data_IF_864095492701
#
_entry.id   IF_864095492701
#
_cell.length_a   1.000
_cell.length_b   1.000
_cell.length_c   1.000
_cell.angle_alpha   90.00
_cell.angle_beta   90.00
_cell.angle_gamma   90.00
#
_symmetry.space_group_name_H-M   'P 1'
#
loop_
_entity.id
_entity.type
_entity.pdbx_description
1 polymer ?
#
# COMPACT_ATOMS: atom_id res chain seq x y z
N UNK A 1 -12.21 16.80 -19.50
CA UNK A 1 -10.73 17.82 -19.47
C UNK A 1 -9.78 16.57 -19.82
N UNK A 2 -8.71 17.41 -20.57
CA UNK A 2 -7.83 16.65 -21.32
C UNK A 2 -6.45 17.01 -20.42
N UNK A 3 -5.93 15.58 -19.16
CA UNK A 3 -4.80 15.63 -18.86
C UNK A 3 -3.81 15.94 -19.72
N UNK A 4 -2.37 16.83 -19.40
CA UNK A 4 -1.58 16.57 -20.51
C UNK A 4 -0.46 15.91 -19.06
N UNK A 5 -0.08 14.50 -19.69
CA UNK A 5 1.00 14.01 -19.33
C UNK A 5 2.11 14.13 -19.61
N UNK A 6 3.22 13.99 -18.49
CA UNK A 6 4.42 14.21 -18.94
C UNK A 6 5.14 13.00 -19.91
N UNK A 7 5.50 13.23 -20.66
CA UNK A 7 6.57 12.59 -21.94
C UNK A 7 7.82 11.27 -20.96
N UNK A 8 7.04 10.22 -21.24
CA UNK A 8 8.22 9.19 -20.66
C UNK A 8 9.60 9.32 -21.13
N UNK A 9 9.88 9.43 -22.48
CA UNK A 9 10.62 9.66 -22.89
C UNK A 9 11.83 10.99 -22.71
N UNK A 10 11.12 11.19 -22.24
CA UNK A 10 11.86 13.25 -21.44
C UNK A 10 11.82 13.50 -20.47
N UNK A 11 11.11 12.38 -19.51
CA UNK A 11 11.29 12.41 -17.85
C UNK A 11 11.00 11.26 -17.40
N UNK A 12 11.95 10.88 -16.25
CA UNK A 12 12.56 10.00 -15.34
C UNK A 12 11.71 9.16 -14.67
N UNK A 13 10.47 10.14 -14.28
CA UNK A 13 9.20 10.13 -13.32
C UNK A 13 7.67 10.52 -13.88
N UNK A 14 7.69 9.93 -15.27
CA UNK A 14 6.39 11.16 -15.50
C UNK A 14 5.02 11.12 -15.29
N UNK A 15 4.53 10.28 -14.11
CA UNK A 15 3.74 9.46 -13.46
C UNK A 15 3.20 10.74 -12.24
N UNK A 16 2.16 11.21 -11.87
CA UNK A 16 1.35 12.28 -10.72
C UNK A 16 2.53 12.23 -9.74
N UNK A 17 3.28 12.88 -8.64
CA UNK A 17 3.68 13.53 -7.83
C UNK A 17 2.71 12.70 -6.61
N UNK A 18 1.60 12.88 -6.55
CA UNK A 18 0.54 12.97 -5.58
C UNK A 18 -0.02 11.03 -5.79
N UNK A 19 0.87 10.41 -6.75
CA UNK A 19 0.40 8.95 -7.28
C UNK A 19 1.06 8.36 -6.38
N UNK A 20 3.03 8.83 -7.03
CA UNK A 20 4.01 8.64 -6.28
C UNK A 20 3.91 8.38 -4.87
N UNK A 21 3.68 9.77 -4.14
CA UNK A 21 3.58 9.92 -3.03
C UNK A 21 3.00 9.05 -2.25
N UNK A 22 1.59 8.54 -2.67
CA UNK A 22 0.45 7.68 -1.99
C UNK A 22 1.04 6.26 -2.17
N UNK A 23 1.90 5.48 -2.51
CA UNK A 23 2.61 4.41 -3.01
C UNK A 23 4.07 4.67 -2.15
N UNK A 24 4.89 5.35 -1.84
CA UNK A 24 5.76 5.80 -1.02
C UNK A 24 5.40 5.59 0.28
N UNK A 25 4.49 6.43 0.53
CA UNK A 25 3.66 6.55 1.99
C UNK A 25 3.38 4.79 2.53
N UNK A 26 2.98 4.17 1.45
CA UNK A 26 2.20 2.70 1.58
C UNK A 26 3.75 2.28 2.26
N UNK A 27 4.76 2.14 1.60
CA UNK A 27 5.80 1.54 1.83
C UNK A 27 6.79 2.12 2.96
N UNK A 28 6.68 3.40 3.08
CA UNK A 28 7.63 3.77 4.44
C UNK A 28 6.50 3.66 5.82
N UNK A 29 5.47 3.21 5.67
CA UNK A 29 4.67 2.67 6.73
C UNK A 29 4.54 1.40 7.12
N UNK A 30 4.86 0.33 5.64
CA UNK A 30 5.75 -0.74 6.14
C UNK A 30 7.18 -1.09 6.67
N UNK A 31 8.16 -0.21 6.63
CA UNK A 31 9.57 0.20 6.83
C UNK A 31 9.49 1.02 7.85
N UNK A 32 9.77 1.98 7.18
CA UNK A 32 9.95 3.16 8.28
C UNK A 32 9.41 3.87 9.46
N UNK A 33 8.10 3.88 8.98
CA UNK A 33 7.03 5.00 10.28
C UNK A 33 6.06 4.30 10.12
N UNK A 34 6.20 3.08 10.92
CA UNK A 34 4.38 2.78 10.53
C UNK A 34 3.32 3.72 11.75
N UNK A 35 2.34 2.91 11.71
CA UNK A 35 1.21 4.55 11.93
C UNK A 35 1.36 5.76 11.32
N UNK A 36 2.41 6.29 11.78
CA UNK A 36 2.52 7.81 11.14
C UNK A 36 2.41 7.79 9.62
N UNK A 37 3.09 6.98 8.82
CA UNK A 37 2.90 7.11 7.43
C UNK A 37 1.81 6.68 7.04
N UNK A 38 1.11 5.57 7.37
CA UNK A 38 -0.49 5.78 7.29
C UNK A 38 -1.47 6.79 7.48
N UNK A 39 -1.29 7.38 8.55
CA UNK A 39 -1.71 8.88 9.06
C UNK A 39 -1.96 9.66 7.68
N UNK A 40 -0.94 9.96 7.22
CA UNK A 40 -0.44 11.07 6.28
C UNK A 40 -1.03 10.49 5.00
N UNK A 41 -0.95 8.96 4.71
CA UNK A 41 -1.57 8.68 3.26
C UNK A 41 -3.12 9.10 3.66
N UNK A 42 -3.98 8.53 4.86
CA UNK A 42 -5.24 8.50 5.37
C UNK A 42 -5.73 9.92 5.04
N UNK A 43 -5.27 11.24 5.70
CA UNK A 43 -5.34 12.61 4.99
C UNK A 43 -5.26 12.85 3.79
N UNK A 44 -4.53 12.57 2.83
CA UNK A 44 -4.28 12.38 1.61
C UNK A 44 -5.25 12.07 0.68
N UNK A 45 -5.81 10.78 1.03
CA UNK A 45 -6.45 9.91 0.56
C UNK A 45 -7.89 10.82 1.29
N UNK A 46 -8.43 11.01 1.92
CA UNK A 46 -9.70 12.21 2.20
C UNK A 46 -9.79 13.59 1.45
N UNK A 47 -8.11 14.15 1.85
CA UNK A 47 -8.20 15.63 0.94
C UNK A 47 -8.49 15.03 -0.57
N UNK A 48 -8.09 14.41 -1.44
CA UNK A 48 -7.89 14.00 -2.79
C UNK A 48 -8.45 12.64 -3.27
N UNK A 49 -9.52 11.98 -2.63
CA UNK A 49 -10.28 10.81 -3.25
C UNK A 49 -11.23 10.95 -4.67
N UNK A 50 -11.35 12.03 -4.61
CA UNK A 50 -11.96 13.24 -5.55
C UNK A 50 -11.12 13.93 -6.87
N UNK A 51 -9.85 13.57 -6.74
CA UNK A 51 -9.23 14.76 -7.50
C UNK A 51 -9.34 13.69 -8.96
N UNK A 52 -9.47 15.11 -10.28
CA UNK A 52 -9.59 15.35 -11.31
C UNK A 52 -9.20 13.72 -12.18
N UNK A 53 -7.79 13.57 -11.77
CA UNK A 53 -6.93 12.97 -12.43
C UNK A 53 -7.37 11.24 -12.06
N UNK A 54 -7.85 10.26 -12.83
CA UNK A 54 -7.92 8.96 -12.47
C UNK A 54 -6.60 8.44 -12.14
N UNK A 55 -5.67 8.27 -12.46
CA UNK A 55 -4.14 7.77 -11.94
C UNK A 55 -4.01 8.31 -10.53
N UNK A 56 -4.41 9.09 -9.92
CA UNK A 56 -3.88 10.04 -8.72
C UNK A 56 -5.12 9.32 -7.63
N UNK A 57 -6.71 9.16 -8.11
CA UNK A 57 -7.51 8.18 -7.36
C UNK A 57 -7.00 7.03 -7.45
N UNK A 58 -6.79 6.65 -8.66
CA UNK A 58 -6.57 5.04 -8.56
C UNK A 58 -5.29 4.49 -7.33
N UNK A 59 -3.70 5.20 -7.59
CA UNK A 59 -3.08 4.93 -6.32
C UNK A 59 -3.51 4.98 -5.09
N UNK A 60 -4.45 6.62 -5.02
CA UNK A 60 -4.84 6.60 -3.37
C UNK A 60 -6.05 5.72 -3.16
N UNK A 61 -6.73 5.51 -3.61
CA UNK A 61 -7.83 3.99 -3.00
C UNK A 61 -7.18 2.61 -2.86
N UNK A 62 -6.37 2.73 -4.29
CA UNK A 62 -5.79 1.16 -4.02
C UNK A 62 -4.85 1.33 -2.63
N UNK A 63 -3.82 2.08 -2.62
CA UNK A 63 -3.06 1.50 -1.18
C UNK A 63 -3.41 2.22 0.00
N UNK A 64 -4.70 3.32 0.23
CA UNK A 64 -5.89 3.12 1.38
C UNK A 64 -6.25 1.46 1.93
N UNK A 65 -6.92 1.27 0.36
CA UNK A 65 -7.75 0.01 1.19
C UNK A 65 -6.51 -1.04 1.32
N UNK A 66 -5.52 -1.22 0.50
CA UNK A 66 -4.57 -2.31 1.25
C UNK A 66 -3.80 -2.11 2.34
N UNK A 67 -3.66 -0.77 2.68
CA UNK A 67 -2.99 -0.23 3.99
C UNK A 67 -3.97 -1.05 5.25
N UNK A 68 -5.43 -0.51 4.68
CA UNK A 68 -5.96 -0.93 5.78
C UNK A 68 -6.17 -2.52 6.13
N UNK A 69 -6.11 -3.27 4.87
CA UNK A 69 -6.99 -4.20 5.03
C UNK A 69 -5.61 -5.57 4.95
N UNK A 70 -4.27 -4.67 4.43
CA UNK A 70 -3.28 -5.56 4.47
C UNK A 70 -2.62 -5.66 6.28
N UNK A 71 -2.47 -4.38 6.26
CA UNK A 71 -2.19 -4.17 8.16
C UNK A 71 -3.37 -4.64 9.06
N UNK A 72 -4.85 -4.86 8.61
CA UNK A 72 -5.42 -5.57 9.93
C UNK A 72 -5.19 -7.18 10.03
N UNK A 73 -5.11 -7.88 8.58
CA UNK A 73 -4.72 -9.13 8.32
C UNK A 73 -3.44 -9.35 8.90
N UNK A 74 -2.45 -8.58 8.82
CA UNK A 74 -0.96 -9.04 9.73
C UNK A 74 -1.30 -8.94 11.14
N UNK A 75 -2.03 -7.41 11.33
CA UNK A 75 -1.77 -7.51 13.08
C UNK A 75 -2.84 -8.41 13.46
N UNK A 76 -4.02 -8.55 13.26
CA UNK A 76 -5.42 -9.75 13.80
C UNK A 76 -4.76 -11.54 13.93
N UNK A 77 -4.14 -11.01 12.93
CA UNK A 77 -3.74 -13.07 12.68
C UNK A 77 -2.59 -12.87 13.46
N UNK A 78 -1.23 -12.06 13.93
CA UNK A 78 -0.48 -12.21 14.62
C UNK A 78 -0.86 -12.37 15.67
N UNK A 79 -1.34 -11.46 16.40
CA UNK A 79 -2.55 -11.60 17.87
C UNK A 79 -2.89 -12.96 17.79
N UNK A 80 -4.16 -13.53 16.81
CA UNK A 80 -4.43 -14.31 17.22
C UNK A 80 -3.57 -15.56 17.47
N UNK A 81 -2.79 -15.79 16.46
CA UNK A 81 -1.36 -17.01 16.84
C UNK A 81 -0.80 -17.00 18.08
N UNK A 82 -1.04 -15.88 18.45
CA UNK A 82 0.03 -15.31 19.89
C UNK A 82 -0.90 -16.07 20.68
N UNK A 83 -2.16 -15.81 20.84
CA UNK A 83 -3.52 -16.06 21.92
C UNK A 83 -3.75 -17.05 21.66
N UNK A 84 -3.86 -18.10 20.71
CA UNK A 84 -4.55 -19.02 20.92
C UNK A 84 -3.15 -20.18 20.82
N UNK A 85 -1.96 -19.79 20.49
CA UNK A 85 -0.70 -20.90 21.01
C UNK A 85 -0.02 -20.79 22.00
N UNK A 86 0.14 -19.84 23.08
CA UNK A 86 0.53 -19.29 24.52
C UNK A 86 1.72 -18.84 23.87
N UNK A 87 2.25 -17.99 24.66
CA UNK A 87 3.45 -17.38 24.75
C UNK A 87 4.45 -18.04 25.14
N UNK A 88 4.06 -18.99 26.30
CA UNK A 88 5.26 -19.79 26.50
C UNK A 88 5.99 -21.15 25.72
N UNK A 89 5.44 -21.00 24.66
CA UNK A 89 5.55 -22.38 23.77
C UNK A 89 6.13 -21.54 22.62
N UNK A 90 7.41 -22.38 22.19
CA UNK A 90 8.59 -21.82 20.96
C UNK A 90 7.98 -22.03 19.98
N UNK A 91 6.89 -23.14 19.22
CA UNK A 91 6.02 -23.21 18.11
C UNK A 91 5.39 -21.83 17.39
N UNK A 92 4.51 -21.36 18.79
CA UNK A 92 3.86 -20.18 18.52
C UNK A 92 5.03 -19.07 17.60
N UNK A 93 5.89 -18.79 18.53
CA UNK A 93 7.00 -17.73 17.84
C UNK A 93 7.50 -18.31 16.95
N UNK A 94 7.60 -19.65 16.43
CA UNK A 94 8.69 -19.68 15.15
C UNK A 94 6.91 -19.44 13.92
N UNK A 95 6.23 -19.94 14.15
CA UNK A 95 5.20 -19.79 13.20
C UNK A 95 4.33 -18.43 13.54
N UNK A 96 4.23 -17.50 14.26
CA UNK A 96 4.23 -16.10 14.15
C UNK A 96 4.99 -15.21 13.85
N UNK A 97 6.06 -15.41 13.91
CA UNK A 97 7.65 -15.03 13.10
C UNK A 97 7.50 -15.00 11.53
N UNK A 98 7.60 -16.79 11.09
CA UNK A 98 7.00 -16.71 9.95
C UNK A 98 6.04 -16.61 9.12
N UNK A 99 4.76 -16.37 9.85
CA UNK A 99 3.49 -15.60 9.11
C UNK A 99 3.51 -14.24 9.19
N UNK A 100 4.76 -13.65 9.97
CA UNK A 100 5.00 -12.18 9.77
C UNK A 100 5.33 -11.43 8.86
N UNK A 101 6.93 -12.04 8.66
CA UNK A 101 7.56 -12.04 8.10
C UNK A 101 7.02 -12.25 6.59
N UNK A 102 6.71 -13.38 6.39
CA UNK A 102 6.21 -13.74 5.02
C UNK A 102 4.90 -12.67 3.80
N UNK A 103 4.42 -12.75 5.48
CA UNK A 103 2.74 -11.53 5.02
C UNK A 103 3.16 -9.96 4.58
N UNK A 104 4.71 -9.33 5.70
CA UNK A 104 5.04 -8.53 5.63
C UNK A 104 5.81 -8.09 4.07
N UNK A 105 6.50 -9.15 3.97
CA UNK A 105 7.42 -8.84 2.84
C UNK A 105 6.60 -8.87 1.41
N UNK A 106 5.59 -9.97 1.50
CA UNK A 106 4.59 -9.51 0.46
C UNK A 106 3.76 -8.26 -0.14
N UNK A 107 3.79 -7.64 1.44
CA UNK A 107 3.07 -6.47 0.82
C UNK A 107 4.18 -5.23 0.84
N UNK A 108 5.32 -5.38 1.12
CA UNK A 108 6.49 -4.31 0.84
C UNK A 108 6.56 -4.99 -1.23
N UNK A 109 6.55 -5.79 -1.66
CA UNK A 109 6.74 -6.64 -3.00
C UNK A 109 5.47 -5.74 -3.47
N UNK A 110 4.19 -6.15 -3.09
CA UNK A 110 3.48 -5.30 -3.64
C UNK A 110 3.39 -3.63 -3.92
N UNK A 111 3.83 -3.29 -2.77
CA UNK A 111 4.38 -1.74 -2.65
C UNK A 111 5.02 -1.39 -3.24
N UNK A 112 6.35 -1.78 -3.91
CA UNK A 112 7.32 -1.70 -4.90
C UNK A 112 6.78 -1.72 -6.07
N UNK A 113 6.04 -2.76 -6.11
CA UNK A 113 5.49 -3.10 -8.23
C UNK A 113 4.44 -1.92 -8.08
N UNK A 114 3.68 -1.24 -6.95
CA UNK A 114 2.62 -0.43 -7.33
C UNK A 114 3.06 1.04 -7.13
N UNK A 115 4.50 1.39 -6.54
CA UNK A 115 5.45 2.21 -6.81
C UNK A 115 6.26 2.42 -8.29
N UNK A 116 6.57 1.87 -8.39
CA UNK A 116 6.96 1.61 -10.19
C UNK A 116 6.00 1.60 -10.71
N UNK A 117 4.48 1.24 -11.17
CA UNK A 117 3.71 1.83 -11.97
C UNK A 117 3.59 2.73 -11.33
N UNK A 118 3.23 4.22 -10.38
CA UNK A 118 2.87 5.37 -10.27
C UNK A 118 3.87 6.42 -10.82
N UNK A 119 5.33 5.56 -10.77
CA UNK A 119 6.54 6.49 -11.07
C UNK A 119 6.28 6.82 -12.85
N UNK A 120 5.79 5.50 -13.14
CA UNK A 120 5.89 5.36 -14.90
C UNK A 120 4.56 6.07 -15.61
N UNK A 121 3.30 6.36 -14.34
CA UNK A 121 2.10 7.18 -14.78
C UNK A 121 1.06 5.54 -15.57
N UNK A 122 1.04 4.67 -15.02
CA UNK A 122 0.59 3.87 -14.85
C UNK A 122 -0.42 3.00 -13.92
N UNK A 123 -1.78 3.02 -14.45
CA UNK A 123 -2.91 2.36 -12.73
C UNK A 123 -1.87 0.98 -12.44
N UNK A 124 -2.09 1.02 -11.06
CA UNK A 124 -1.97 -0.04 -10.80
C UNK A 124 -2.87 -0.91 -9.44
N UNK A 125 -2.84 -2.35 -9.88
CA UNK A 125 -4.12 -2.72 -8.42
C UNK A 125 -3.36 -3.96 -7.91
N UNK A 126 -3.56 -3.75 -7.00
CA UNK A 126 -2.94 -4.65 -5.65
C UNK A 126 -4.23 -6.34 -5.30
N UNK A 127 -3.41 -7.20 -5.83
CA UNK A 127 -3.88 -8.49 -5.76
C UNK A 127 -4.42 -8.53 -4.59
N UNK A 128 -5.65 -9.27 -4.98
CA UNK A 128 -6.50 -10.07 -3.31
C UNK A 128 -7.25 -8.42 -3.14
N UNK A 129 -6.12 -7.52 -2.71
CA UNK A 129 -7.01 -5.80 -1.10
C UNK A 129 -7.29 -4.59 -2.56
N UNK A 130 -6.96 -4.67 -3.73
CA UNK A 130 -7.27 -3.68 -4.25
C UNK A 130 -8.88 -3.62 -4.96
N UNK A 131 -9.62 -2.77 -4.72
CA UNK A 131 -10.94 -2.50 -5.19
C UNK A 131 -10.51 -2.02 -6.44
N UNK A 132 -12.10 -2.76 -7.12
CA UNK A 132 -12.41 -2.13 -8.92
C UNK A 132 -12.57 -1.01 -8.76
N UNK A 133 -11.83 -0.50 -9.98
CA UNK A 133 -12.50 0.76 -10.32
C UNK A 133 -13.91 0.68 -11.22
N UNK A 134 -14.66 1.83 -10.97
CA UNK A 134 -15.83 1.85 -11.53
C UNK A 134 -15.70 2.42 -12.98
N UNK A 135 -16.05 1.81 -13.98
CA UNK A 135 -16.07 2.11 -15.02
C UNK A 135 -16.50 3.39 -15.33
#
# INVERSE_FOLDING_TARGET
MNIQRQDPLKHLMPGPQLAVMAEALFIINLMLLPVLAFLVLMVLWAKFHDHEDPLVRNHLRQTGWTCIWGGLILVCTSIAILLLGGFDNPWTWVIGILYFLLVHAGLILLGVMGLSRAINGRSWRYPVFGPREPV
#
